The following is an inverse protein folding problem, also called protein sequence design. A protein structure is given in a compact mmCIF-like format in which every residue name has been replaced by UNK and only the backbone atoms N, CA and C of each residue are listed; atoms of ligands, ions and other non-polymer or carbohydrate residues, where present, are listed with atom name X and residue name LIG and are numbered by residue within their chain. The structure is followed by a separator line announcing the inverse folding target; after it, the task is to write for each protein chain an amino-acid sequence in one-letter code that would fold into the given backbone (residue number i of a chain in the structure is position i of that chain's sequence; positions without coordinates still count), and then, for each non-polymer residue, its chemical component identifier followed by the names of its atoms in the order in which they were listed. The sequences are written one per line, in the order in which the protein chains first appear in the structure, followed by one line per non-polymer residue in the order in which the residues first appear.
data_IF_696587047076
#
_entry.id   IF_696587047076
#
_cell.length_a   1.000
_cell.length_b   1.000
_cell.length_c   1.000
_cell.angle_alpha   90.00
_cell.angle_beta   90.00
_cell.angle_gamma   90.00
#
_symmetry.space_group_name_H-M   'P 1'
#
loop_
_entity.id
_entity.type
_entity.pdbx_description
1 polymer ?
#
# COMPACT_ATOMS: atom_id res chain seq x y z
N UNK A 1 -0.96 8.82 10.90
CA UNK A 1 -2.64 8.56 10.64
C UNK A 1 -3.16 8.03 9.61
N UNK A 2 -2.09 7.90 7.96
CA UNK A 2 -2.40 6.69 7.31
C UNK A 2 -2.23 5.45 7.62
N UNK A 3 -3.69 4.69 7.56
CA UNK A 3 -3.36 2.97 7.84
C UNK A 3 -4.79 2.17 7.23
N UNK A 4 -4.87 1.14 7.84
CA UNK A 4 -6.11 0.40 7.80
C UNK A 4 -7.69 1.30 7.97
N UNK A 5 -7.53 1.85 8.70
CA UNK A 5 -8.84 2.27 8.92
C UNK A 5 -9.19 3.80 7.54
N UNK A 6 -7.91 4.24 7.06
CA UNK A 6 -7.64 5.06 6.23
C UNK A 6 -8.15 4.73 4.66
N UNK A 7 -7.75 3.26 4.69
CA UNK A 7 -8.32 2.60 3.29
C UNK A 7 -9.67 1.82 3.64
N UNK A 8 -10.13 1.97 4.65
CA UNK A 8 -11.46 1.17 4.47
C UNK A 8 -12.62 2.57 4.35
N UNK A 9 -12.10 2.96 5.06
CA UNK A 9 -12.97 4.94 4.97
C UNK A 9 -13.12 5.31 3.77
N UNK A 10 -12.25 5.47 2.91
CA UNK A 10 -11.89 5.94 1.38
C UNK A 10 -12.55 4.86 0.61
N UNK A 11 -12.20 3.59 0.98
CA UNK A 11 -12.89 2.62 -0.32
C UNK A 11 -14.54 2.60 -0.14
N UNK A 12 -14.95 2.85 1.17
CA UNK A 12 -16.24 2.75 1.81
C UNK A 12 -16.87 4.35 0.98
N UNK A 13 -16.37 5.29 1.27
CA UNK A 13 -16.69 6.78 0.15
C UNK A 13 -16.47 6.88 -1.55
N UNK A 14 -15.89 5.82 -1.90
CA UNK A 14 -15.03 5.99 -3.49
C UNK A 14 -15.74 4.70 -4.07
N UNK A 15 -15.71 3.91 -3.71
CA UNK A 15 -16.60 2.53 -4.21
C UNK A 15 -18.11 2.11 -3.75
N UNK A 16 -18.25 2.63 -2.72
CA UNK A 16 -19.71 2.25 -1.86
C UNK A 16 -19.58 0.80 -1.03
N UNK A 17 -18.17 0.28 -0.92
CA UNK A 17 -18.07 -1.13 -0.31
C UNK A 17 -18.49 -0.82 1.43
N UNK A 18 -19.25 -2.03 1.68
CA UNK A 18 -19.80 -1.93 3.33
C UNK A 18 -18.98 -2.71 4.17
N UNK A 19 -17.97 -3.54 3.90
CA UNK A 19 -17.21 -4.14 4.53
C UNK A 19 -15.52 -4.18 4.03
N UNK A 20 -14.62 -4.53 5.13
CA UNK A 20 -13.20 -4.58 4.74
C UNK A 20 -12.70 -5.88 3.95
N UNK A 21 -13.65 -7.33 3.67
CA UNK A 21 -13.38 -8.68 2.71
C UNK A 21 -13.79 -7.66 1.13
N UNK A 22 -14.88 -6.83 1.30
CA UNK A 22 -15.58 -6.60 0.22
C UNK A 22 -14.53 -4.93 -0.17
N UNK A 23 -14.30 -4.59 0.15
CA UNK A 23 -12.62 -3.34 -0.24
C UNK A 23 -11.59 -4.60 -1.22
N UNK A 24 -11.36 -5.26 -0.35
CA UNK A 24 -10.18 -6.38 -0.81
C UNK A 24 -10.38 -6.93 -1.75
N UNK A 25 -11.50 -7.45 -2.41
CA UNK A 25 -12.35 -8.18 -3.12
C UNK A 25 -12.22 -7.06 -4.75
N UNK A 26 -12.60 -5.64 -4.09
CA UNK A 26 -12.92 -5.08 -5.28
C UNK A 26 -11.19 -4.67 -5.28
N UNK A 27 -10.08 -4.51 -4.34
CA UNK A 27 -8.66 -4.31 -5.21
C UNK A 27 -7.90 -5.21 -5.21
N UNK A 28 -8.77 -6.49 -5.50
CA UNK A 28 -7.93 -7.42 -6.52
C UNK A 28 -8.18 -7.53 -8.12
N UNK A 29 -9.52 -6.85 -8.21
CA UNK A 29 -9.81 -6.91 -9.98
C UNK A 29 -9.48 -5.45 -10.23
N UNK A 30 -9.11 -4.60 -9.77
CA UNK A 30 -8.40 -3.22 -10.48
C UNK A 30 -7.05 -3.21 -11.04
N UNK A 31 -6.95 -2.12 -11.33
CA UNK A 31 -5.51 -1.98 -11.46
C UNK A 31 -5.22 -0.35 -11.39
N UNK A 32 -4.32 0.32 -10.39
CA UNK A 32 -4.29 1.39 -10.34
C UNK A 32 -3.70 2.62 -10.89
N UNK A 33 -2.93 1.97 -11.86
CA UNK A 33 -2.63 2.40 -12.57
C UNK A 33 -3.44 3.33 -13.60
N UNK A 34 -4.80 3.32 -13.97
CA UNK A 34 -5.92 4.12 -13.96
C UNK A 34 -6.21 5.55 -13.57
N UNK A 35 -5.56 5.11 -11.95
CA UNK A 35 -6.23 6.32 -11.09
C UNK A 35 -5.01 7.21 -10.94
N UNK A 36 -3.75 6.39 -10.65
CA UNK A 36 -2.12 6.87 -10.31
C UNK A 36 -1.82 7.43 -12.03
N UNK A 37 -1.01 8.64 -11.35
CA UNK A 37 -0.16 8.66 -12.14
C UNK A 37 1.54 8.35 -12.01
N UNK A 38 2.01 7.67 -12.83
CA UNK A 38 3.23 7.15 -12.88
C UNK A 38 4.30 7.72 -13.51
N UNK A 39 5.97 7.60 -13.06
CA UNK A 39 6.93 7.96 -13.52
C UNK A 39 7.13 8.26 -15.36
N UNK A 40 6.93 7.51 -15.98
CA UNK A 40 6.45 7.63 -17.71
C UNK A 40 5.54 8.39 -17.57
N UNK A 41 4.33 8.29 -17.37
CA UNK A 41 3.39 10.21 -17.35
C UNK A 41 3.92 11.06 -17.52
N UNK A 42 5.00 11.40 -16.87
CA UNK A 42 5.41 12.70 -16.20
C UNK A 42 7.00 13.14 -17.71
N UNK A 43 7.74 11.85 -17.11
CA UNK A 43 8.72 12.04 -18.20
C UNK A 43 8.91 10.99 -19.52
N UNK A 44 8.21 10.67 -20.09
CA UNK A 44 8.07 9.79 -21.06
C UNK A 44 8.63 8.04 -21.16
N UNK A 45 9.36 7.63 -19.61
CA UNK A 45 9.95 6.60 -19.57
C UNK A 45 10.14 6.69 -17.83
N UNK A 46 11.75 5.84 -17.99
CA UNK A 46 12.40 5.91 -16.46
C UNK A 46 12.89 7.77 -16.22
N UNK A 47 13.07 8.09 -14.99
CA UNK A 47 13.96 9.08 -14.92
C UNK A 47 15.47 8.77 -14.20
N UNK A 48 16.40 8.30 -15.31
CA UNK A 48 17.43 7.81 -14.88
C UNK A 48 18.35 8.50 -13.99
N UNK A 49 18.50 9.75 -13.72
CA UNK A 49 19.12 10.42 -12.93
C UNK A 49 19.37 9.90 -11.32
N UNK A 50 18.18 9.81 -11.37
CA UNK A 50 17.81 9.13 -9.60
C UNK A 50 17.12 7.90 -9.55
N UNK A 51 17.79 6.95 -10.44
CA UNK A 51 16.56 5.15 -10.75
C UNK A 51 15.67 5.40 -10.40
N UNK A 52 14.64 6.46 -10.79
CA UNK A 52 13.10 6.13 -10.60
C UNK A 52 12.63 5.46 -11.92
N UNK A 53 12.09 4.30 -11.85
CA UNK A 53 11.63 3.38 -13.07
C UNK A 53 10.17 3.89 -13.37
N UNK A 54 10.30 4.18 -15.08
CA UNK A 54 8.69 4.70 -15.51
C UNK A 54 7.61 3.55 -14.97
N UNK A 55 7.76 2.82 -14.34
CA UNK A 55 6.28 2.34 -13.83
C UNK A 55 5.91 2.74 -12.08
N UNK A 56 7.22 3.17 -11.50
CA UNK A 56 6.69 3.41 -10.40
C UNK A 56 5.51 4.92 -10.01
N UNK A 57 4.61 4.90 -9.26
CA UNK A 57 4.13 5.98 -9.43
C UNK A 57 4.73 7.25 -8.41
N UNK A 58 4.26 8.14 -9.16
CA UNK A 58 4.97 9.66 -9.28
C UNK A 58 3.74 10.39 -8.14
N UNK A 59 2.75 10.12 -8.35
CA UNK A 59 1.83 11.12 -7.70
C UNK A 59 0.66 10.01 -8.12
N UNK A 60 0.20 9.22 -6.34
CA UNK A 60 -1.32 8.84 -6.12
C UNK A 60 -2.23 9.92 -6.27
N UNK A 61 -3.40 8.95 -7.18
CA UNK A 61 -4.73 9.50 -7.91
C UNK A 61 -4.63 11.13 -8.38
N UNK A 62 -3.00 10.68 -8.94
CA UNK A 62 -2.59 12.05 -9.86
C UNK A 62 -3.68 11.86 -11.57
N UNK A 63 -4.10 10.83 -11.83
CA UNK A 63 -4.91 11.04 -12.87
C UNK A 63 -5.97 11.44 -12.90
N UNK A 64 -6.90 11.44 -11.58
CA UNK A 64 -8.11 11.85 -11.55
C UNK A 64 -8.43 13.06 -11.05
N UNK A 65 -7.10 14.40 -11.29
CA UNK A 65 -7.62 15.51 -12.02
C UNK A 65 -8.38 15.96 -13.20
N UNK A 66 -7.88 15.30 -14.22
CA UNK A 66 -8.28 14.80 -15.31
C UNK A 66 -10.05 14.40 -15.33
N UNK A 67 -11.07 14.78 -16.19
CA UNK A 67 -12.50 14.59 -16.15
C UNK A 67 -12.86 13.14 -16.90
N UNK A 68 -11.92 13.40 -17.96
CA UNK A 68 -12.06 12.05 -19.14
C UNK A 68 -11.54 11.21 -18.66
N UNK A 69 -10.66 10.65 -17.05
CA UNK A 69 -10.18 10.13 -16.46
C UNK A 69 -11.42 9.36 -15.41
N UNK A 70 -11.72 10.49 -14.59
CA UNK A 70 -12.28 9.65 -13.50
C UNK A 70 -13.79 9.69 -14.17
N UNK A 71 -14.13 9.21 -15.08
CA UNK A 71 -15.64 9.23 -16.34
C UNK A 71 -14.86 7.55 -16.80
N UNK A 72 -14.05 7.42 -16.55
CA UNK A 72 -13.77 5.84 -17.14
C UNK A 72 -13.08 5.09 -16.29
N UNK A 73 -12.57 5.73 -15.16
CA UNK A 73 -11.97 5.03 -14.15
C UNK A 73 -13.49 3.75 -13.43
N UNK A 74 -13.06 2.52 -12.92
CA UNK A 74 -13.79 1.59 -12.71
C UNK A 74 -13.55 1.58 -10.78
N UNK A 75 -14.62 1.33 -9.79
CA UNK A 75 -14.56 1.15 -8.35
C UNK A 75 -13.66 0.44 -8.03
N UNK A 76 -13.03 -0.55 -8.72
CA UNK A 76 -12.21 -1.66 -8.84
C UNK A 76 -10.44 -0.91 -8.39
N UNK A 77 -10.90 -0.29 -9.47
CA UNK A 77 -9.25 1.22 -9.65
C UNK A 77 -9.07 1.80 -8.50
N UNK A 78 -9.94 2.17 -8.07
CA UNK A 78 -10.26 2.93 -6.78
C UNK A 78 -9.71 2.34 -5.57
N UNK A 79 -10.48 1.19 -5.57
CA UNK A 79 -9.99 0.07 -4.04
C UNK A 79 -8.30 0.17 -4.44
N UNK A 80 -8.14 -0.53 -5.66
CA UNK A 80 -7.02 -1.23 -5.90
C UNK A 80 -5.88 0.43 -5.36
N UNK A 81 -5.92 1.23 -6.34
CA UNK A 81 -5.19 2.44 -6.02
C UNK A 81 -5.03 3.44 -4.45
N UNK A 82 -6.30 2.85 -3.86
CA UNK A 82 -6.41 3.08 -2.09
C UNK A 82 -5.03 2.43 -1.50
N UNK A 83 -5.34 0.94 -1.86
CA UNK A 83 -4.41 -0.33 -0.91
C UNK A 83 -3.02 0.08 -1.69
N UNK A 84 -2.88 0.61 -3.05
CA UNK A 84 -1.46 0.66 -3.13
C UNK A 84 -1.18 1.96 -2.41
N UNK A 85 -1.58 2.86 -2.35
CA UNK A 85 -1.48 3.88 -1.96
C UNK A 85 -0.80 3.59 -0.40
N UNK A 86 -2.10 3.33 0.23
CA UNK A 86 -1.63 3.26 1.86
C UNK A 86 -0.83 2.21 2.26
N UNK A 87 -0.58 1.21 1.37
CA UNK A 87 0.16 0.25 1.97
C UNK A 87 1.54 0.76 1.24
N UNK A 88 1.89 1.22 0.11
CA UNK A 88 3.78 1.93 0.05
C UNK A 88 3.64 3.27 0.48
N UNK A 89 2.91 4.12 0.99
CA UNK A 89 3.36 4.76 1.89
C UNK A 89 3.92 4.22 3.13
N UNK A 90 2.80 3.22 4.10
CA UNK A 90 3.41 2.42 5.64
C UNK A 90 4.66 1.99 4.94
N UNK A 91 5.02 1.02 3.65
CA UNK A 91 6.90 0.45 3.49
C UNK A 91 7.71 1.71 3.17
N UNK A 92 6.92 2.61 2.87
CA UNK A 92 8.36 3.40 2.89
C UNK A 92 8.49 4.40 4.04
N UNK A 93 7.91 4.75 5.13
CA UNK A 93 7.75 5.22 6.41
C UNK A 93 8.41 4.35 6.92
N UNK A 94 7.78 2.89 7.00
CA UNK A 94 8.80 1.72 8.02
C UNK A 94 10.45 1.38 7.30
N UNK A 95 10.45 1.64 6.03
CA UNK A 95 11.91 1.71 5.53
C UNK A 95 12.85 2.56 5.88
N UNK A 96 12.27 4.16 6.05
CA UNK A 96 12.59 5.40 6.43
C UNK A 96 13.47 5.18 8.23
N UNK A 97 12.43 4.94 9.03
CA UNK A 97 12.65 4.30 10.25
C UNK A 97 14.12 3.12 10.42
N UNK A 98 13.49 2.20 9.99
CA UNK A 98 14.53 0.64 10.01
C UNK A 98 16.21 1.33 9.32
N UNK A 99 16.22 1.83 8.55
CA UNK A 99 17.33 2.68 8.23
C UNK A 99 17.82 3.67 9.49
N UNK A 100 16.96 4.07 9.92
CA UNK A 100 17.64 5.40 10.91
C UNK A 100 17.86 4.73 12.11
N UNK A 101 17.32 3.65 12.63
CA UNK A 101 17.39 2.92 13.80
C UNK A 101 18.26 1.95 13.60
N UNK A 102 19.01 2.24 12.10
CA UNK A 102 20.17 0.87 12.07
C UNK A 102 19.36 -0.83 11.82
N UNK A 103 18.21 -1.69 12.00
CA UNK A 103 17.49 -2.72 12.01
C UNK A 103 17.80 -2.99 10.73
N UNK A 104 17.72 -4.24 10.42
CA UNK A 104 17.53 -4.92 8.89
C UNK A 104 16.49 -6.10 8.70
N UNK A 105 15.46 -6.35 9.96
CA UNK A 105 13.79 -6.91 9.96
C UNK A 105 13.15 -6.28 10.58
N UNK A 106 12.25 -5.87 9.65
CA UNK A 106 10.32 -4.93 9.67
C UNK A 106 9.82 -6.20 9.63
N UNK A 107 8.90 -5.95 11.22
CA UNK A 107 7.76 -7.59 11.37
C UNK A 107 6.81 -6.12 11.35
N UNK A 108 6.04 -6.68 10.18
CA UNK A 108 4.55 -5.80 10.13
C UNK A 108 3.72 -6.77 10.98
N UNK A 109 2.59 -5.95 11.34
CA UNK A 109 1.72 -6.78 12.34
C UNK A 109 -0.03 -5.73 12.07
N UNK A 110 -0.97 -6.63 12.81
CA UNK A 110 -2.61 -5.67 12.90
C UNK A 110 -3.18 -5.86 11.90
N UNK A 111 -4.79 -5.84 11.82
CA UNK A 111 -5.64 -6.86 11.14
C UNK A 111 -6.13 -5.62 9.93
N UNK A 112 -5.21 -4.86 9.52
CA UNK A 112 -4.56 -4.55 8.13
C UNK A 112 -4.29 -5.53 6.95
N UNK A 113 -3.37 -6.42 7.56
CA UNK A 113 -2.75 -7.30 6.77
C UNK A 113 -3.61 -8.69 6.89
N UNK A 114 -4.73 -8.59 7.27
CA UNK A 114 -5.48 -9.63 7.82
C UNK A 114 -6.04 -10.41 6.27
N UNK A 115 -5.94 -11.37 5.39
CA UNK A 115 -6.74 -12.25 4.54
C UNK A 115 -6.34 -10.98 3.39
N UNK A 116 -4.96 -10.35 3.86
CA UNK A 116 -4.42 -9.00 2.79
C UNK A 116 -3.44 -9.27 2.14
N UNK A 117 -3.35 -10.82 1.55
CA UNK A 117 -1.61 -11.19 0.65
C UNK A 117 -1.16 -10.28 0.10
N UNK A 118 -2.46 -9.01 -0.93
CA UNK A 118 -1.72 -8.17 -1.65
C UNK A 118 -0.97 -7.34 -0.74
N UNK A 119 -1.49 -6.44 0.06
CA UNK A 119 -0.68 -5.73 0.53
C UNK A 119 0.76 -6.48 1.36
N UNK A 120 0.94 -7.62 1.82
CA UNK A 120 1.73 -8.05 2.35
C UNK A 120 2.82 -8.62 1.39
N UNK A 121 2.72 -8.98 0.24
CA UNK A 121 3.42 -9.12 -1.17
C UNK A 121 3.79 -7.49 -1.62
N UNK A 122 3.28 -6.50 -1.81
CA UNK A 122 3.56 -5.21 -2.00
C UNK A 122 4.53 -4.76 -0.57
N UNK A 123 4.12 -4.55 0.25
CA UNK A 123 5.24 -4.47 1.57
C UNK A 123 6.76 -4.99 1.34
N UNK A 124 6.44 -6.37 1.12
CA UNK A 124 8.06 -7.05 0.87
C UNK A 124 8.41 -6.55 -0.17
N UNK A 125 7.93 -6.49 -1.89
CA UNK A 125 8.77 -6.11 -2.45
C UNK A 125 9.06 -4.82 -2.39
N UNK A 126 8.57 -3.38 -1.70
CA UNK A 126 8.63 -2.78 -1.84
C UNK A 126 9.95 -1.91 -0.86
N UNK A 127 10.17 -2.69 0.03
CA UNK A 127 11.32 -2.75 1.10
C UNK A 127 12.41 -3.63 0.37
N UNK A 128 12.04 -4.48 -0.06
CA UNK A 128 13.20 -5.17 -1.06
C UNK A 128 13.85 -4.37 -1.65
N UNK A 129 12.82 -4.04 -3.11
CA UNK A 129 13.48 -3.19 -4.00
C UNK A 129 14.04 -1.49 -3.68
N UNK A 130 13.77 -0.88 -2.84
CA UNK A 130 13.47 0.12 -2.13
C UNK A 130 15.28 0.84 -1.18
N UNK A 131 15.16 -0.61 -0.34
CA UNK A 131 16.38 -1.27 -0.02
C UNK A 131 17.59 -1.41 -0.46
N UNK A 132 17.74 -2.03 -1.67
CA UNK A 132 18.31 -3.09 -2.53
C UNK A 132 19.05 -4.16 -2.04
N UNK A 133 17.49 -4.77 -1.22
CA UNK A 133 17.82 -5.93 -0.09
C UNK A 133 18.48 -6.28 1.37
N UNK A 134 18.51 -5.04 1.75
CA UNK A 134 19.19 -4.46 3.19
C UNK A 134 18.39 -4.99 3.96
N UNK A 135 16.65 -4.40 3.57
CA UNK A 135 16.08 -4.88 4.79
C UNK A 135 14.46 -5.75 4.41
N UNK A 136 14.65 -6.90 5.50
CA UNK A 136 13.51 -8.20 4.94
C UNK A 136 11.90 -7.70 5.46
N UNK A 137 11.19 -7.49 5.45
CA UNK A 137 9.50 -7.71 5.53
C UNK A 137 9.36 -9.02 6.34
N UNK A 138 8.63 -8.80 7.66
CA UNK A 138 8.50 -10.16 7.95
C UNK A 138 6.66 -10.07 8.44
N UNK A 139 6.14 -11.13 8.47
CA UNK A 139 4.77 -11.67 8.63
C UNK A 139 4.43 -12.60 10.01
N UNK A 140 3.59 -12.48 10.45
CA UNK A 140 3.26 -13.33 11.56
C UNK A 140 1.85 -13.53 11.46
N UNK A 141 1.57 -14.99 11.45
CA UNK A 141 0.26 -15.46 11.79
C UNK A 141 -0.83 -14.69 12.50
N UNK A 142 -0.58 -14.52 13.71
CA UNK A 142 -1.33 -14.12 14.91
C UNK A 142 -1.69 -12.33 14.52
N UNK A 143 -1.13 -11.77 13.79
CA UNK A 143 -1.01 -10.40 13.29
C UNK A 143 -1.51 -9.92 13.92
N UNK A 144 -3.02 -9.94 14.76
CA UNK A 144 -3.88 -8.71 14.84
C UNK A 144 -4.21 -8.98 16.65
N UNK A 145 -3.25 -10.06 16.69
CA UNK A 145 -3.41 -10.69 18.73
C UNK A 145 -2.63 -10.80 19.77
N UNK A 146 -1.55 -9.33 19.55
CA UNK A 146 -0.55 -9.71 20.09
C UNK A 146 -0.83 -8.87 21.45
N UNK A 147 -1.25 -7.61 21.04
CA UNK A 147 -2.14 -7.12 22.27
C UNK A 147 -2.87 -7.47 23.37
N UNK A 148 -3.58 -8.23 23.14
CA UNK A 148 -4.86 -9.54 23.62
C UNK A 148 -4.17 -10.45 24.20
N UNK A 149 -2.85 -11.57 23.30
CA UNK A 149 -1.89 -12.06 24.37
C UNK A 149 -1.13 -11.46 25.69
N UNK A 150 -0.88 -10.20 25.42
CA UNK A 150 0.25 -9.68 26.04
C UNK A 150 -0.60 -9.43 27.35
N UNK A 151 -1.68 -8.90 27.18
CA UNK A 151 -2.68 -8.27 28.19
C UNK A 151 -3.14 -9.72 29.18
N UNK A 152 -3.29 -11.29 28.75
CA UNK A 152 -3.22 -12.14 29.50
C UNK A 152 -2.13 -12.88 30.07
N UNK A 153 -1.11 -12.41 29.43
CA UNK A 153 0.32 -12.75 30.58
C UNK A 153 0.02 -11.55 31.36
N UNK A 154 -0.07 -10.49 32.09
CA UNK A 154 -0.18 -9.52 32.77
C UNK A 154 -1.06 -10.28 33.65
N UNK A 155 -2.07 -10.85 33.78
CA UNK A 155 -2.96 -11.79 34.83
C UNK A 155 -2.13 -12.90 35.54
#
# INVERSE_FOLDING_TARGET
SLGGGTFLGLCSLLTGCESFEEALEMASKGDSTHADKLVRDIYGGDYERFGLPGWAVASSFGNMIYKEKRESVSKEDLARAILVTITNNIGSIARMCAVNEKINRVVFVGNFLRVNTLSMKLLAYALDYWSKGQLKALFLEHEGYFGAVGALLGL
#
